data_IF_881347284838
#
_entry.id   IF_881347284838
#
_cell.length_a   1.000
_cell.length_b   1.000
_cell.length_c   1.000
_cell.angle_alpha   90.00
_cell.angle_beta   90.00
_cell.angle_gamma   90.00
#
_symmetry.space_group_name_H-M   'P 1'
#
loop_
_entity.id
_entity.type
_entity.pdbx_description
1 polymer ?
#
# COMPACT_ATOMS: atom_id res chain seq x y z
N UNK A 1 11.77 -5.42 9.04
CA UNK A 1 11.58 -7.01 9.06
C UNK A 1 12.28 -8.12 9.81
N UNK A 2 11.43 -8.98 10.21
CA UNK A 2 11.87 -9.66 10.94
C UNK A 2 12.27 -11.09 10.59
N UNK A 3 12.75 -12.55 11.33
CA UNK A 3 12.80 -13.61 10.89
C UNK A 3 11.92 -14.51 11.90
N UNK A 4 10.92 -14.67 11.59
CA UNK A 4 9.56 -15.53 12.28
C UNK A 4 10.15 -16.93 12.82
N UNK A 5 10.53 -17.64 11.40
CA UNK A 5 11.11 -18.95 11.75
C UNK A 5 12.33 -19.92 10.43
N UNK A 6 13.32 -19.90 11.36
CA UNK A 6 14.58 -20.37 10.34
C UNK A 6 14.51 -21.97 9.55
N UNK A 7 14.50 -21.86 8.46
CA UNK A 7 14.37 -23.15 7.88
C UNK A 7 15.49 -23.67 7.52
N UNK A 8 16.68 -22.71 6.97
CA UNK A 8 18.19 -23.23 6.76
C UNK A 8 19.43 -23.55 8.14
N UNK A 9 20.12 -24.23 7.66
CA UNK A 9 21.15 -24.56 8.80
C UNK A 9 21.91 -22.84 8.53
N UNK A 10 22.35 -22.53 7.33
CA UNK A 10 22.70 -21.34 7.20
C UNK A 10 22.21 -20.34 8.06
N UNK A 11 23.12 -19.05 8.31
CA UNK A 11 23.24 -18.21 8.91
C UNK A 11 21.56 -16.95 8.01
N UNK A 12 21.10 -16.29 8.72
CA UNK A 12 20.19 -15.28 8.11
C UNK A 12 20.31 -14.16 9.46
N UNK A 13 20.91 -13.34 8.28
CA UNK A 13 21.62 -12.16 9.09
C UNK A 13 20.88 -10.71 8.28
N UNK A 14 20.14 -9.70 8.71
CA UNK A 14 19.33 -8.91 8.23
C UNK A 14 20.59 -7.74 7.32
N UNK A 15 20.33 -7.47 6.35
CA UNK A 15 21.56 -6.97 5.47
C UNK A 15 22.13 -7.45 4.91
N UNK A 16 22.64 -9.06 5.53
CA UNK A 16 23.55 -9.81 4.14
C UNK A 16 22.91 -10.87 4.06
N UNK A 17 21.91 -11.65 3.96
CA UNK A 17 21.82 -12.93 3.98
C UNK A 17 19.96 -12.97 3.65
N UNK A 18 19.52 -11.47 3.77
CA UNK A 18 17.52 -11.18 3.51
C UNK A 18 18.33 -10.05 3.88
N UNK A 19 16.85 -9.02 3.28
CA UNK A 19 16.47 -7.85 3.58
C UNK A 19 14.86 -7.09 2.33
N UNK A 20 15.31 -6.23 2.48
CA UNK A 20 14.00 -5.93 1.92
C UNK A 20 14.01 -4.30 1.56
N UNK A 21 14.07 -3.83 0.09
CA UNK A 21 14.01 -2.51 -0.63
C UNK A 21 12.25 -2.13 -1.22
N UNK A 22 11.44 -0.94 -0.53
CA UNK A 22 10.30 -1.22 -0.79
C UNK A 22 9.16 -2.59 -0.17
N UNK A 23 8.78 -2.85 -1.32
CA UNK A 23 8.10 -3.94 -1.41
C UNK A 23 8.71 -5.06 -2.10
N UNK A 24 9.98 -5.01 -2.56
CA UNK A 24 10.61 -6.30 -2.72
C UNK A 24 11.32 -6.69 -1.72
N UNK A 25 11.43 -8.35 -1.11
CA UNK A 25 12.07 -8.61 -0.32
C UNK A 25 13.13 -9.61 -1.11
N UNK A 26 14.25 -9.67 -0.81
CA UNK A 26 15.31 -10.62 -1.29
C UNK A 26 16.07 -11.30 -0.08
N UNK A 27 16.37 -12.79 -0.22
CA UNK A 27 17.33 -13.36 0.22
C UNK A 27 18.40 -14.50 -0.16
N UNK A 28 19.25 -13.79 0.14
CA UNK A 28 20.61 -14.59 -0.38
C UNK A 28 21.68 -15.47 0.58
N UNK A 29 22.62 -16.23 0.26
CA UNK A 29 23.99 -16.90 0.62
C UNK A 29 22.99 -17.92 1.94
N UNK A 30 22.18 -18.64 0.91
CA UNK A 30 21.16 -20.02 1.29
C UNK A 30 20.31 -19.22 2.86
N UNK A 31 20.25 -18.43 3.24
CA UNK A 31 18.86 -18.28 4.05
C UNK A 31 17.63 -19.05 3.73
N UNK A 32 16.83 -19.59 4.29
CA UNK A 32 15.46 -19.49 4.05
C UNK A 32 14.57 -19.83 5.75
N UNK A 33 13.64 -18.47 5.69
CA UNK A 33 12.69 -18.84 6.94
C UNK A 33 11.83 -17.91 6.16
N UNK A 34 10.86 -18.10 7.20
CA UNK A 34 9.59 -17.04 7.45
C UNK A 34 9.96 -15.84 7.79
N UNK A 35 9.61 -14.51 7.02
CA UNK A 35 9.71 -13.47 7.44
C UNK A 35 8.18 -12.50 8.01
N UNK A 36 8.62 -12.29 8.80
CA UNK A 36 7.71 -10.90 9.10
C UNK A 36 7.76 -9.42 8.87
N UNK A 37 7.27 -8.52 8.09
CA UNK A 37 7.49 -7.34 7.39
C UNK A 37 6.42 -5.91 8.01
N UNK A 38 7.48 -5.42 8.65
CA UNK A 38 6.11 -4.16 9.24
C UNK A 38 6.89 -3.05 8.17
N UNK A 39 6.12 -2.59 7.65
CA UNK A 39 6.43 -1.03 7.13
C UNK A 39 6.06 -0.20 8.01
N UNK A 40 7.51 0.67 8.62
CA UNK A 40 6.93 2.26 9.42
C UNK A 40 6.66 2.91 8.10
N UNK A 41 5.02 3.19 8.15
CA UNK A 41 4.69 3.48 6.65
C UNK A 41 4.08 4.66 6.98
N UNK A 42 5.06 5.13 5.69
CA UNK A 42 4.35 6.90 5.44
C UNK A 42 2.91 7.03 5.14
N UNK A 43 1.64 7.78 5.67
CA UNK A 43 0.69 7.66 4.44
C UNK A 43 0.87 9.21 4.47
N UNK A 44 -0.67 9.37 3.37
CA UNK A 44 -0.78 10.71 3.07
C UNK A 44 -2.74 10.25 3.20
N UNK A 45 -3.43 11.26 3.53
CA UNK A 45 -4.95 11.56 3.34
C UNK A 45 -4.90 12.38 2.18
N UNK A 46 -6.08 11.97 1.31
CA UNK A 46 -6.51 12.15 -0.24
C UNK A 46 -7.68 12.34 -0.34
N UNK A 47 -8.29 13.70 -0.46
CA UNK A 47 -9.95 14.38 -0.26
C UNK A 47 -9.60 13.14 -2.12
N UNK A 48 -10.57 12.81 -2.56
CA UNK A 48 -11.09 12.30 -4.08
C UNK A 48 -13.05 12.20 -4.24
N UNK A 49 -13.36 12.93 -5.12
CA UNK A 49 -14.83 12.86 -4.79
C UNK A 49 -15.56 12.31 -6.72
N UNK A 50 -16.53 11.43 -6.69
CA UNK A 50 -17.29 11.23 -7.81
C UNK A 50 -18.50 12.05 -7.87
N UNK A 51 -18.68 13.34 -8.33
CA UNK A 51 -19.98 14.16 -8.71
C UNK A 51 -20.60 13.66 -9.45
N UNK A 52 -22.04 14.00 -9.00
CA UNK A 52 -22.94 13.67 -10.60
C UNK A 52 -22.93 12.79 -11.00
N UNK A 53 -21.99 11.55 -10.21
CA UNK A 53 -22.18 10.27 -10.93
C UNK A 53 -21.72 10.31 -12.08
N UNK A 54 -20.35 11.03 -12.20
CA UNK A 54 -18.93 10.78 -13.09
C UNK A 54 -18.06 10.37 -12.14
N UNK A 55 -16.94 9.88 -12.62
CA UNK A 55 -15.97 9.24 -12.39
C UNK A 55 -14.96 9.96 -12.49
N UNK A 56 -14.29 10.14 -10.76
CA UNK A 56 -12.82 11.19 -10.96
C UNK A 56 -11.74 10.57 -10.75
N UNK A 57 -10.83 11.16 -11.19
CA UNK A 57 -9.19 10.66 -10.90
C UNK A 57 -8.27 11.61 -10.13
N UNK A 58 -8.30 11.33 -8.88
CA UNK A 58 -7.14 12.19 -7.77
C UNK A 58 -5.66 11.60 -7.80
N UNK A 59 -4.73 12.50 -8.65
CA UNK A 59 -3.41 11.66 -8.57
C UNK A 59 -2.82 12.09 -7.16
N UNK A 60 -2.22 11.24 -6.83
CA UNK A 60 -1.17 11.11 -5.47
C UNK A 60 0.30 11.45 -6.07
N UNK A 61 1.08 12.62 -4.84
CA UNK A 61 1.96 13.14 -5.15
C UNK A 61 2.64 11.50 -3.98
N UNK A 62 3.31 10.89 -4.33
CA UNK A 62 4.42 9.55 -3.94
C UNK A 62 5.36 9.76 -3.41
N UNK A 63 6.30 10.81 -3.87
CA UNK A 63 7.60 11.81 -4.02
C UNK A 63 8.55 10.24 -4.03
N UNK A 64 8.78 9.96 -5.33
CA UNK A 64 9.08 8.21 -5.49
C UNK A 64 8.92 7.30 -4.57
N UNK A 65 8.08 7.33 -3.77
CA UNK A 65 7.69 6.10 -3.04
C UNK A 65 6.73 4.88 -3.64
N UNK A 66 6.57 3.84 -3.39
CA UNK A 66 5.65 3.10 -3.57
C UNK A 66 4.08 3.22 -3.01
N UNK A 67 3.32 2.91 -3.55
CA UNK A 67 1.88 2.55 -3.19
C UNK A 67 1.98 1.44 -2.44
N UNK A 68 1.82 0.89 -1.06
CA UNK A 68 1.53 -0.50 -0.26
C UNK A 68 0.04 -0.70 0.12
N UNK A 69 -1.37 0.58 -0.56
CA UNK A 69 -2.27 0.01 0.79
C UNK A 69 -3.09 1.54 0.12
N UNK A 70 -4.34 1.10 -0.11
CA UNK A 70 -5.65 2.29 -0.06
C UNK A 70 -6.60 1.74 0.56
N UNK A 71 -6.66 2.68 1.35
CA UNK A 71 -7.99 2.55 2.46
C UNK A 71 -8.95 4.17 2.44
N UNK A 72 -10.59 3.45 2.73
CA UNK A 72 -11.46 4.79 2.91
C UNK A 72 -10.83 5.08 4.21
N UNK A 73 -10.41 6.67 4.87
CA UNK A 73 -10.78 6.53 5.82
C UNK A 73 -11.96 7.74 6.34
N UNK A 74 -12.67 8.02 5.95
CA UNK A 74 -13.73 8.65 6.07
C UNK A 74 -14.80 9.55 4.70
N UNK A 75 -16.09 8.33 4.96
CA UNK A 75 -16.93 8.65 3.78
C UNK A 75 -17.86 10.00 4.52
N UNK A 76 -17.96 10.27 2.74
CA UNK A 76 -18.24 11.91 3.05
C UNK A 76 -19.85 11.60 1.64
N UNK A 77 -20.20 10.32 0.93
CA UNK A 77 -21.02 10.57 0.39
C UNK A 77 -22.09 9.21 1.17
N UNK A 78 -23.38 9.35 0.80
CA UNK A 78 -24.07 8.76 1.27
C UNK A 78 -23.78 7.69 0.55
N UNK A 79 -24.02 7.85 -1.18
CA UNK A 79 -23.31 6.52 -1.83
C UNK A 79 -22.31 5.52 -0.82
N UNK A 80 -21.91 4.46 -1.08
CA UNK A 80 -21.04 3.68 -0.48
C UNK A 80 -19.79 3.58 -1.03
N UNK A 81 -18.83 4.15 -0.06
CA UNK A 81 -17.57 3.65 -0.78
C UNK A 81 -17.05 2.34 -0.24
N UNK A 82 -16.79 1.69 -1.45
CA UNK A 82 -15.87 0.14 -0.90
C UNK A 82 -14.92 0.15 -2.20
N UNK A 83 -13.51 -0.68 -1.84
CA UNK A 83 -12.30 -0.89 -2.07
C UNK A 83 -12.74 -1.61 -3.26
N UNK A 84 -11.60 -1.74 -4.65
CA UNK A 84 -12.17 -1.98 -5.54
C UNK A 84 -13.69 -2.27 -6.00
N UNK A 85 -14.27 -1.70 -5.78
CA UNK A 85 -15.81 -1.80 -6.31
C UNK A 85 -16.29 -0.19 -6.89
N UNK A 86 -15.77 0.68 -5.72
CA UNK A 86 -16.44 2.14 -5.75
C UNK A 86 -15.16 3.12 -5.87
N UNK A 87 -13.83 2.44 -5.35
CA UNK A 87 -12.72 3.30 -5.42
C UNK A 87 -11.74 2.42 -5.82
N UNK A 88 -10.48 2.71 -6.65
CA UNK A 88 -8.90 1.89 -6.50
C UNK A 88 -8.20 2.71 -7.19
N UNK A 89 -7.38 2.02 -7.05
CA UNK A 89 -5.91 2.75 -7.70
C UNK A 89 -5.56 2.56 -9.20
N UNK A 90 -5.09 3.57 -9.43
CA UNK A 90 -5.23 3.34 -11.20
C UNK A 90 -3.65 4.04 -11.32
N UNK A 91 -2.38 3.43 -11.45
CA UNK A 91 -0.68 3.63 -11.46
C UNK A 91 -1.16 4.64 -10.03
N UNK A 92 -0.09 5.88 -9.97
CA UNK A 92 -0.44 6.97 -8.84
C UNK A 92 -1.76 7.68 -9.07
N UNK A 93 -2.85 7.02 -8.94
CA UNK A 93 -4.06 8.26 -8.58
C UNK A 93 -5.45 7.20 -7.98
N UNK A 94 -5.90 7.69 -7.68
CA UNK A 94 -7.19 7.00 -6.90
C UNK A 94 -8.27 7.28 -7.96
N UNK A 95 -8.80 6.74 -8.54
CA UNK A 95 -10.04 7.04 -8.99
C UNK A 95 -11.46 6.59 -8.17
N UNK A 96 -12.27 6.90 -8.19
CA UNK A 96 -13.77 7.10 -7.38
C UNK A 96 -14.72 7.16 -8.54
N UNK A 97 -15.88 6.52 -8.01
CA UNK A 97 -16.90 5.96 -9.48
C UNK A 97 -17.88 6.20 -8.32
N UNK A 98 -19.40 5.87 -9.13
CA UNK A 98 -20.80 5.79 -9.06
C UNK A 98 -20.96 7.06 -7.58
N UNK A 99 -20.51 8.02 -7.55
CA UNK A 99 -21.16 8.49 -5.97
C UNK A 99 -20.05 8.65 -5.00
N UNK A 100 -18.90 7.78 -5.12
CA UNK A 100 -18.21 7.57 -3.88
C UNK A 100 -17.02 8.78 -3.70
N UNK A 101 -17.39 9.48 -2.66
CA UNK A 101 -16.42 10.86 -1.83
C UNK A 101 -16.28 10.66 -0.75
N UNK A 102 -15.03 10.55 -0.72
CA UNK A 102 -14.23 10.27 1.13
C UNK A 102 -13.31 10.96 1.00
N UNK A 103 -12.38 10.70 2.19
CA UNK A 103 -10.77 10.91 2.03
C UNK A 103 -10.40 9.42 2.42
N UNK A 104 -9.45 9.18 1.70
CA UNK A 104 -8.38 8.52 1.24
C UNK A 104 -7.28 8.55 2.00
N UNK A 105 -6.62 7.21 2.38
CA UNK A 105 -6.20 7.18 3.12
C UNK A 105 -5.01 6.37 2.30
N UNK A 106 -3.46 6.75 1.62
CA UNK A 106 -2.83 6.11 0.58
C UNK A 106 -1.46 5.59 1.48
N UNK A 107 -0.72 4.76 1.84
CA UNK A 107 0.59 3.69 3.00
C UNK A 107 1.17 3.83 1.51
N UNK A 108 2.47 3.99 1.94
CA UNK A 108 3.44 4.10 0.95
C UNK A 108 4.61 3.03 2.09
N UNK A 109 5.57 2.64 0.92
CA UNK A 109 6.65 1.63 1.57
C UNK A 109 7.73 2.51 0.85
N UNK A 110 8.87 2.35 1.82
CA UNK A 110 10.43 3.45 1.75
C UNK A 110 11.50 2.36 0.69
#
# INVERSE_FOLDING_TARGET
>A
MDVKRKLSRSSCNSGYSYGHNGTTIWVNHGCRAIFTICYEGISAIVSCSSNNFRPATCPISTGGKHIVGLELKQQISRSPCVLDESFYLIGNAIRVIDGCRGLFRVKFAH
#
